data_IF_701842154575
#
_entry.id   IF_701842154575
#
_cell.length_a   1.000
_cell.length_b   1.000
_cell.length_c   1.000
_cell.angle_alpha   90.00
_cell.angle_beta   90.00
_cell.angle_gamma   90.00
#
_symmetry.space_group_name_H-M   'P 1'
#
loop_
_entity.id
_entity.type
_entity.pdbx_description
1 polymer ?
#
# COMPACT_ATOMS: atom_id res chain seq x y z
N UNK A 1 1.21 15.44 -8.86
CA UNK A 1 0.33 15.97 -7.81
C UNK A 1 -1.02 17.05 -8.12
N UNK A 2 -0.96 17.69 -9.15
CA UNK A 2 -1.82 18.43 -9.61
C UNK A 2 -3.10 17.92 -9.90
N UNK A 3 -3.27 16.36 -10.13
CA UNK A 3 -4.48 15.78 -9.87
C UNK A 3 -5.35 15.67 -8.71
N UNK A 4 -4.49 15.38 -7.75
CA UNK A 4 -5.45 15.51 -6.69
C UNK A 4 -5.37 16.52 -5.80
N UNK A 5 -4.37 17.91 -5.80
CA UNK A 5 -4.38 19.00 -5.44
C UNK A 5 -5.47 20.05 -6.15
N UNK A 6 -5.66 19.38 -7.44
CA UNK A 6 -7.15 20.04 -7.27
C UNK A 6 -8.50 19.62 -6.98
N UNK A 7 -8.30 18.63 -6.40
CA UNK A 7 -9.47 18.20 -5.86
C UNK A 7 -9.78 18.64 -4.52
N UNK A 8 -8.50 18.50 -3.86
CA UNK A 8 -8.08 19.34 -2.31
C UNK A 8 -8.18 20.52 -2.30
N UNK A 9 -8.32 21.49 -3.02
CA UNK A 9 -7.76 22.81 -2.58
C UNK A 9 -9.64 23.29 -3.22
N UNK A 10 -10.16 22.67 -4.72
CA UNK A 10 -11.07 23.11 -5.16
C UNK A 10 -12.49 22.55 -4.57
N UNK A 11 -11.92 20.99 -4.29
CA UNK A 11 -13.64 20.68 -3.70
C UNK A 11 -13.69 20.63 -2.25
N UNK A 12 -12.60 20.29 -1.38
CA UNK A 12 -12.12 19.82 -0.13
C UNK A 12 -12.00 21.02 0.86
N UNK A 13 -11.31 22.01 -0.19
CA UNK A 13 -10.63 23.61 0.72
C UNK A 13 -9.61 23.10 1.39
N UNK A 14 -8.79 22.22 1.03
CA UNK A 14 -7.49 21.65 1.79
C UNK A 14 -6.53 22.07 1.53
N UNK A 15 -5.20 22.26 2.22
CA UNK A 15 -3.59 22.61 1.51
C UNK A 15 -3.16 21.65 0.39
N UNK A 16 -2.81 22.49 -0.88
CA UNK A 16 -2.16 21.57 -1.43
C UNK A 16 -1.03 20.71 -0.49
N UNK A 17 -0.68 19.68 -1.27
CA UNK A 17 0.26 18.75 -1.04
C UNK A 17 1.66 19.75 -1.71
N UNK A 18 2.71 19.93 -1.25
CA UNK A 18 3.71 20.26 -1.87
C UNK A 18 4.40 19.16 -2.76
N UNK A 19 4.92 19.32 -4.03
CA UNK A 19 5.14 17.81 -5.01
C UNK A 19 6.33 17.95 -4.59
N UNK A 20 7.59 18.76 -4.26
CA UNK A 20 8.89 18.55 -4.00
C UNK A 20 9.05 17.97 -3.13
N UNK A 21 8.43 18.38 -2.37
CA UNK A 21 9.15 17.73 -0.54
C UNK A 21 8.48 16.58 -0.26
N UNK A 22 7.66 15.79 -1.47
CA UNK A 22 7.55 14.52 -1.16
C UNK A 22 7.99 13.73 -2.34
N UNK A 23 8.62 14.50 -3.28
CA UNK A 23 9.70 14.05 -4.23
C UNK A 23 11.06 13.64 -3.56
N UNK A 24 11.28 14.52 -2.76
CA UNK A 24 12.40 14.36 -1.98
C UNK A 24 12.20 13.40 -0.74
N UNK A 25 12.02 13.54 -0.13
CA UNK A 25 11.15 12.46 1.12
C UNK A 25 11.16 11.12 0.12
N UNK A 26 10.55 11.02 -0.69
CA UNK A 26 10.68 9.17 -1.16
C UNK A 26 11.62 9.26 -1.66
N UNK A 27 12.53 9.52 -2.27
CA UNK A 27 13.96 9.82 -3.06
C UNK A 27 14.96 9.01 -1.86
N UNK A 28 14.69 9.82 -0.97
CA UNK A 28 15.47 9.92 0.47
C UNK A 28 15.52 8.50 0.77
N UNK A 29 14.29 7.81 0.48
CA UNK A 29 14.10 6.59 0.91
C UNK A 29 14.26 4.79 -0.28
N UNK A 30 14.55 5.79 -1.14
CA UNK A 30 13.89 4.91 -2.45
C UNK A 30 14.88 3.95 -2.67
N UNK A 31 16.50 4.45 -2.66
CA UNK A 31 17.47 3.01 -2.98
C UNK A 31 17.19 1.87 -1.45
N UNK A 32 16.89 2.72 -0.31
CA UNK A 32 16.76 1.48 0.86
C UNK A 32 15.46 -0.10 0.36
N UNK A 33 14.42 0.52 -0.31
CA UNK A 33 13.18 0.42 -0.53
C UNK A 33 13.72 -0.55 -1.82
N UNK A 34 14.24 -0.21 -2.49
CA UNK A 34 14.54 -1.35 -3.93
C UNK A 34 15.38 -1.63 -3.98
N UNK A 35 16.15 -1.84 -2.95
CA UNK A 35 17.00 -3.07 -2.49
C UNK A 35 16.48 -3.98 -1.66
N UNK A 36 15.38 -4.15 -1.36
CA UNK A 36 14.75 -5.41 -0.55
C UNK A 36 13.96 -5.73 -1.77
N UNK A 37 13.06 -5.33 -2.71
CA UNK A 37 12.43 -6.19 -4.07
C UNK A 37 12.89 -7.55 -4.38
N UNK A 38 11.67 -8.59 -4.27
CA UNK A 38 12.09 -9.51 -4.61
C UNK A 38 10.46 -9.94 -5.61
N UNK A 39 11.11 -11.11 -6.70
CA UNK A 39 9.67 -11.84 -7.25
C UNK A 39 8.66 -12.38 -5.92
N UNK A 40 7.90 -12.11 -5.22
CA UNK A 40 7.34 -12.69 -3.97
C UNK A 40 6.48 -13.70 -4.74
N UNK A 41 6.13 -13.93 -6.04
CA UNK A 41 5.49 -14.93 -6.94
C UNK A 41 6.10 -15.89 -6.87
N UNK A 42 7.73 -15.84 -7.30
CA UNK A 42 8.03 -17.29 -7.75
C UNK A 42 8.70 -17.78 -6.71
N UNK A 43 9.08 -16.56 -5.58
CA UNK A 43 9.72 -17.10 -4.03
C UNK A 43 8.76 -17.74 -3.58
N UNK A 44 7.53 -17.52 -3.76
CA UNK A 44 6.64 -18.28 -2.79
C UNK A 44 6.13 -19.85 -3.18
N UNK A 45 6.29 -19.90 -4.58
CA UNK A 45 6.06 -21.22 -5.46
C UNK A 45 7.39 -21.93 -5.86
N UNK A 46 8.38 -21.58 -5.41
CA UNK A 46 9.70 -22.04 -4.79
C UNK A 46 9.88 -22.52 -3.46
N UNK A 47 9.11 -22.36 -2.56
CA UNK A 47 8.77 -22.53 -1.30
C UNK A 47 8.58 -23.21 -1.22
N UNK A 48 7.28 -23.29 -2.00
CA UNK A 48 6.10 -24.59 -2.22
C UNK A 48 6.51 -25.73 -2.51
N UNK A 49 7.67 -25.81 -3.51
CA UNK A 49 8.03 -26.98 -4.18
C UNK A 49 9.15 -27.65 -3.51
N UNK A 50 9.75 -27.06 -2.61
CA UNK A 50 10.90 -27.10 -1.49
C UNK A 50 10.30 -28.28 -0.44
N UNK A 51 9.14 -27.83 -0.40
CA UNK A 51 8.13 -27.83 0.94
C UNK A 51 8.62 -27.44 2.43
N UNK A 52 8.82 -26.26 1.90
CA UNK A 52 9.15 -24.95 2.96
C UNK A 52 7.67 -24.61 3.65
N UNK A 53 7.62 -24.33 5.34
CA UNK A 53 6.31 -23.69 5.72
C UNK A 53 6.52 -22.52 5.68
N UNK A 54 5.08 -21.79 5.08
CA UNK A 54 4.86 -20.26 4.75
C UNK A 54 3.77 -20.06 5.73
N UNK A 55 4.01 -18.82 6.31
CA UNK A 55 2.67 -18.47 7.47
C UNK A 55 2.17 -16.74 6.65
N UNK A 56 1.12 -17.20 6.30
CA UNK A 56 0.35 -16.13 6.04
C UNK A 56 0.13 -15.05 7.01
N UNK A 57 0.38 -13.76 7.00
CA UNK A 57 -0.22 -13.20 8.12
C UNK A 57 -0.84 -12.06 7.66
N UNK A 58 -2.46 -12.18 8.56
CA UNK A 58 -3.46 -11.62 7.82
C UNK A 58 -3.70 -10.26 8.56
N UNK A 59 -3.95 -9.40 8.14
CA UNK A 59 -4.09 -7.97 9.09
C UNK A 59 -5.83 -7.76 8.91
N UNK A 60 -6.76 -6.58 9.80
CA UNK A 60 -7.86 -6.24 10.11
C UNK A 60 -8.32 -7.51 10.83
N UNK A 61 -9.37 -7.68 10.51
CA UNK A 61 -10.62 -8.81 10.65
C UNK A 61 -11.64 -8.97 9.78
N UNK A 62 -12.58 -10.20 9.68
CA UNK A 62 -13.50 -10.44 8.87
C UNK A 62 -14.24 -9.37 8.89
N UNK A 63 -14.88 -8.77 9.73
CA UNK A 63 -16.13 -7.75 9.67
C UNK A 63 -15.54 -6.83 9.25
N UNK A 64 -14.58 -6.34 8.86
CA UNK A 64 -13.86 -4.79 7.86
C UNK A 64 -13.29 -5.55 6.40
N UNK A 65 -13.77 -6.97 6.33
CA UNK A 65 -13.83 -6.90 4.92
C UNK A 65 -14.59 -6.14 3.78
N UNK A 66 -14.25 -5.71 2.70
CA UNK A 66 -14.65 -4.71 2.00
C UNK A 66 -16.37 -5.63 1.10
N UNK A 67 -16.27 -6.73 1.14
CA UNK A 67 -17.06 -7.54 0.44
C UNK A 67 -18.19 -8.17 1.58
N UNK A 68 -17.53 -8.91 2.29
CA UNK A 68 -18.46 -9.39 3.79
C UNK A 68 -18.20 -8.75 4.69
N UNK A 69 -17.74 -7.72 5.10
CA UNK A 69 -17.80 -6.92 6.81
C UNK A 69 -19.26 -6.24 6.63
N UNK A 70 -19.03 -4.81 7.54
CA UNK A 70 -20.47 -4.25 7.75
C UNK A 70 -20.36 -3.10 6.86
N UNK A 71 -20.65 -3.17 6.07
CA UNK A 71 -20.49 -2.08 5.16
C UNK A 71 -21.58 -0.63 5.12
N UNK A 72 -20.72 0.53 5.23
CA UNK A 72 -19.65 0.84 4.64
C UNK A 72 -18.29 1.31 5.84
N UNK A 73 -18.54 0.71 7.07
CA UNK A 73 -17.65 0.73 7.91
C UNK A 73 -17.09 -0.57 8.19
N UNK A 74 -15.89 -0.30 6.82
CA UNK A 74 -15.33 -1.57 6.41
C UNK A 74 -13.73 -0.74 5.83
N UNK A 75 -12.90 -2.40 5.66
CA UNK A 75 -11.61 -1.55 5.29
C UNK A 75 -11.25 -1.80 3.29
N UNK A 76 -10.99 -1.07 3.23
CA UNK A 76 -10.29 -1.55 1.55
C UNK A 76 -9.00 -1.73 1.35
N UNK A 77 -8.49 -2.44 2.27
CA UNK A 77 -7.37 -2.96 2.45
C UNK A 77 -7.40 -4.34 1.28
#
# INVERSE_FOLDING_TARGET
MEYHNFQLVNFYKADAVDYQKVLDDVMAIADILTGMVVDVSDLLDQARKRGDFVMFEGAQGTLLDIDHGTYPYVTLL
#
